data_IF_579058439296
#
_entry.id   IF_579058439296
#
_cell.length_a   1.000
_cell.length_b   1.000
_cell.length_c   1.000
_cell.angle_alpha   90.00
_cell.angle_beta   90.00
_cell.angle_gamma   90.00
#
_symmetry.space_group_name_H-M   'P 1'
#
loop_
_entity.id
_entity.type
_entity.pdbx_description
1 polymer ?
#
# COMPACT_ATOMS: atom_id res chain seq x y z
N UNK A 1 -9.78 -3.71 -4.28
CA UNK A 1 -10.73 -3.14 -3.50
C UNK A 1 -11.17 -4.33 -2.58
N UNK A 2 -11.07 -4.54 -1.40
CA UNK A 2 -11.51 -5.34 -0.25
C UNK A 2 -12.79 -4.57 0.33
N UNK A 3 -14.24 -5.11 0.44
CA UNK A 3 -15.37 -4.69 1.15
C UNK A 3 -16.27 -5.49 1.70
N UNK A 4 -16.70 -5.58 2.73
CA UNK A 4 -17.54 -6.39 3.68
C UNK A 4 -18.46 -5.60 4.28
N UNK A 5 -20.22 -6.08 4.27
CA UNK A 5 -20.77 -5.68 4.87
C UNK A 5 -22.14 -6.29 5.15
N UNK A 6 -22.66 -6.15 6.56
CA UNK A 6 -24.49 -7.24 6.59
C UNK A 6 -25.45 -6.61 5.98
N UNK A 7 -25.06 -5.80 4.83
CA UNK A 7 -26.39 -5.46 3.91
C UNK A 7 -25.81 -5.51 2.18
N UNK A 8 -26.46 -5.59 1.37
CA UNK A 8 -26.44 -5.21 0.17
C UNK A 8 -25.03 -4.27 0.02
N UNK A 9 -24.07 -4.25 -0.94
CA UNK A 9 -23.21 -3.20 -1.33
C UNK A 9 -23.29 -3.23 -2.71
N UNK A 10 -23.46 -4.25 -2.92
CA UNK A 10 -23.14 -4.84 -4.44
C UNK A 10 -24.09 -3.86 -5.51
N UNK A 11 -23.53 -3.27 -6.78
CA UNK A 11 -24.00 -1.98 -7.45
C UNK A 11 -24.35 -0.53 -7.05
N UNK A 12 -23.90 -0.54 -5.82
CA UNK A 12 -24.60 0.69 -5.12
C UNK A 12 -23.38 1.51 -4.58
N UNK A 13 -23.26 2.80 -5.35
CA UNK A 13 -22.39 4.19 -4.80
C UNK A 13 -22.19 4.31 -3.55
N UNK A 14 -20.85 3.82 -2.67
CA UNK A 14 -20.95 4.90 -1.30
C UNK A 14 -19.63 5.55 -1.70
N UNK A 15 -19.51 6.76 -0.58
CA UNK A 15 -18.92 7.65 -0.81
C UNK A 15 -18.29 7.44 0.68
N UNK A 16 -18.48 7.18 1.77
CA UNK A 16 -17.77 7.24 2.96
C UNK A 16 -18.28 5.61 3.46
N UNK A 17 -17.02 4.94 4.89
CA UNK A 17 -15.77 6.54 4.94
C UNK A 17 -14.93 6.23 4.05
N UNK A 18 -14.78 8.05 3.72
CA UNK A 18 -13.41 8.30 2.80
C UNK A 18 -11.90 7.97 4.00
N UNK A 19 -10.75 7.61 2.99
CA UNK A 19 -9.97 7.45 3.89
C UNK A 19 -8.87 8.52 3.05
N UNK A 20 -7.49 8.65 3.26
CA UNK A 20 -6.62 8.96 2.37
C UNK A 20 -5.00 9.62 3.32
N UNK A 21 -4.23 9.51 2.42
CA UNK A 21 -3.10 9.12 2.73
C UNK A 21 -2.23 10.29 1.44
N UNK A 22 -1.45 10.60 2.23
CA UNK A 22 -0.38 11.58 1.73
C UNK A 22 0.63 11.24 1.54
N UNK A 23 1.66 11.50 0.46
CA UNK A 23 2.96 11.52 0.98
C UNK A 23 3.42 12.57 1.62
N UNK A 24 4.96 12.47 2.59
CA UNK A 24 5.37 13.28 3.67
C UNK A 24 6.39 14.36 2.40
N UNK A 25 6.85 14.61 1.19
CA UNK A 25 7.52 15.29 0.66
C UNK A 25 6.45 16.32 -0.18
N UNK A 26 6.83 17.45 -0.20
CA UNK A 26 6.48 18.24 -0.82
C UNK A 26 7.16 18.47 -2.28
N UNK A 27 5.91 19.16 -3.32
CA UNK A 27 6.19 19.34 -4.82
C UNK A 27 7.10 20.58 -4.89
N UNK A 28 7.93 20.89 -5.64
CA UNK A 28 8.60 22.52 -5.82
C UNK A 28 7.70 23.38 -6.63
N UNK A 29 7.08 23.01 -7.21
CA UNK A 29 6.05 23.87 -7.87
C UNK A 29 4.51 23.07 -7.72
N UNK A 30 3.94 24.01 -6.70
CA UNK A 30 2.82 23.10 -6.21
C UNK A 30 1.26 23.30 -7.28
N UNK A 31 0.97 24.05 -7.91
CA UNK A 31 0.40 25.15 -8.91
C UNK A 31 0.50 24.09 -10.17
N UNK A 32 1.83 24.60 -10.71
CA UNK A 32 2.07 23.23 -12.01
C UNK A 32 1.69 21.84 -11.80
N UNK A 33 2.06 21.25 -10.72
CA UNK A 33 1.70 19.78 -10.24
C UNK A 33 0.17 19.70 -10.36
N UNK A 34 -0.20 20.83 -9.40
CA UNK A 34 -1.94 20.52 -9.42
C UNK A 34 -2.54 20.73 -10.78
N UNK A 35 -2.24 21.28 -11.58
CA UNK A 35 -2.68 21.87 -13.19
C UNK A 35 -2.48 20.36 -13.55
N UNK A 36 -1.24 19.85 -14.01
CA UNK A 36 -0.94 18.43 -14.56
C UNK A 36 -1.67 17.41 -13.93
N UNK A 37 -1.78 17.10 -12.54
CA UNK A 37 -2.52 16.61 -11.96
C UNK A 37 -3.57 16.01 -12.31
N UNK A 38 -4.65 17.47 -12.20
CA UNK A 38 -6.30 17.19 -12.65
C UNK A 38 -6.70 17.00 -14.04
N UNK A 39 -5.57 17.87 -14.86
CA UNK A 39 -5.51 16.87 -16.07
C UNK A 39 -5.40 15.52 -16.59
N UNK A 40 -4.27 14.86 -15.70
CA UNK A 40 -4.16 13.17 -15.73
C UNK A 40 -5.14 12.80 -15.29
N UNK A 41 -5.63 13.05 -14.28
CA UNK A 41 -7.14 12.35 -13.55
C UNK A 41 -8.38 12.38 -14.08
N UNK A 42 -8.44 13.95 -14.92
CA UNK A 42 -9.99 13.59 -15.67
C UNK A 42 -9.48 12.88 -16.82
N UNK A 43 -9.17 13.11 -17.56
CA UNK A 43 -8.63 12.13 -18.83
C UNK A 43 -8.64 10.79 -18.44
N UNK A 44 -8.07 10.31 -17.43
CA UNK A 44 -7.87 8.47 -17.06
C UNK A 44 -9.58 8.06 -16.12
N UNK A 45 -10.23 9.29 -15.57
CA UNK A 45 -11.71 8.94 -15.17
C UNK A 45 -12.77 8.75 -16.67
N UNK A 46 -12.66 9.49 -17.46
CA UNK A 46 -13.06 8.91 -18.78
C UNK A 46 -12.75 7.62 -19.30
N UNK A 47 -11.72 7.74 -19.23
CA UNK A 47 -10.91 6.14 -19.83
C UNK A 47 -11.33 4.86 -18.65
N UNK A 48 -11.88 4.94 -17.77
CA UNK A 48 -11.67 3.58 -16.71
C UNK A 48 -13.57 3.89 -17.08
N UNK A 49 -14.14 4.78 -17.23
CA UNK A 49 -15.83 4.79 -17.30
C UNK A 49 -16.28 4.36 -19.03
N UNK A 50 -14.91 4.51 -20.09
CA UNK A 50 -15.08 3.97 -21.34
C UNK A 50 -15.69 2.75 -21.63
N UNK A 51 -16.77 2.28 -22.61
CA UNK A 51 -17.17 0.83 -22.88
C UNK A 51 -15.97 0.04 -22.93
N UNK A 52 -15.06 0.17 -23.64
CA UNK A 52 -13.79 -0.76 -23.40
C UNK A 52 -13.09 -0.98 -22.05
N UNK A 53 -13.21 -0.24 -20.89
CA UNK A 53 -12.58 -0.45 -20.14
C UNK A 53 -13.78 -1.73 -19.25
N UNK A 54 -13.39 -3.10 -19.27
CA UNK A 54 -14.06 -3.91 -18.63
C UNK A 54 -13.87 -4.46 -17.21
N UNK A 55 -12.50 -3.00 -16.17
CA UNK A 55 -12.49 -3.14 -14.84
C UNK A 55 -12.69 -1.95 -14.26
N UNK A 56 -13.09 -1.29 -14.71
CA UNK A 56 -13.45 0.62 -14.19
C UNK A 56 -12.32 0.86 -14.02
N UNK A 57 -11.36 0.91 -14.64
CA UNK A 57 -9.81 0.90 -13.95
C UNK A 57 -9.43 2.14 -15.10
N UNK A 58 -8.13 3.01 -14.75
CA UNK A 58 -7.48 3.02 -15.68
C UNK A 58 -5.96 3.54 -14.81
N UNK A 59 -4.38 3.90 -15.49
CA UNK A 59 -3.60 4.46 -14.98
C UNK A 59 -3.06 5.04 -16.47
N UNK A 60 -2.29 6.13 -15.83
CA UNK A 60 -1.49 6.44 -16.95
C UNK A 60 -0.17 7.33 -16.31
N UNK A 61 0.90 7.91 -16.89
CA UNK A 61 1.90 8.65 -16.52
C UNK A 61 2.29 9.92 -17.18
N UNK A 62 2.61 10.93 -17.09
CA UNK A 62 3.29 12.01 -17.14
C UNK A 62 4.26 12.71 -17.41
N UNK A 63 5.16 12.93 -17.65
CA UNK A 63 6.49 13.51 -17.99
C UNK A 63 6.24 14.51 -16.53
N UNK A 64 7.06 15.49 -15.73
CA UNK A 64 6.84 16.27 -15.51
C UNK A 64 8.26 17.36 -15.23
N UNK A 65 9.64 16.41 -15.09
CA UNK A 65 10.90 17.20 -15.87
C UNK A 65 11.37 15.46 -16.37
N UNK A 66 12.69 16.38 -16.99
CA UNK A 66 13.84 15.31 -17.61
C UNK A 66 13.73 13.74 -16.66
N UNK A 67 14.21 13.52 -15.19
CA UNK A 67 14.22 12.91 -14.53
C UNK A 67 12.94 12.70 -13.08
N UNK A 68 11.84 13.41 -13.63
CA UNK A 68 10.68 12.97 -12.29
C UNK A 68 9.19 12.70 -13.49
N UNK A 69 8.27 11.89 -13.25
CA UNK A 69 7.32 11.55 -13.97
C UNK A 69 6.14 11.11 -12.47
N UNK A 70 4.59 11.30 -13.24
CA UNK A 70 3.71 11.38 -11.91
C UNK A 70 3.42 10.16 -12.73
N UNK A 71 2.99 9.13 -11.97
CA UNK A 71 1.86 7.89 -11.85
C UNK A 71 1.12 8.11 -11.23
N UNK A 72 -0.15 7.96 -11.76
CA UNK A 72 -1.69 7.70 -11.70
C UNK A 72 -2.25 6.89 -11.89
N UNK A 73 -3.12 6.53 -10.72
CA UNK A 73 -4.69 5.22 -10.90
C UNK A 73 -5.45 6.02 -10.73
N UNK A 74 -6.55 5.13 -11.46
CA UNK A 74 -7.88 5.41 -11.35
C UNK A 74 -8.48 3.90 -11.03
N UNK A 75 -9.49 3.89 -10.17
CA UNK A 75 -10.20 2.64 -10.28
C UNK A 75 -11.43 2.70 -9.56
N UNK A 76 -12.77 2.07 -9.89
CA UNK A 76 -13.68 2.07 -8.97
C UNK A 76 -14.10 -0.03 -8.76
N UNK A 77 -14.82 0.23 -8.07
CA UNK A 77 -15.53 -1.66 -8.20
C UNK A 77 -16.08 -1.70 -9.60
N UNK A 78 -16.06 -2.83 -10.03
CA UNK A 78 -16.08 -3.49 -11.43
C UNK A 78 -17.63 -3.66 -11.47
N UNK A 79 -18.25 -3.49 -10.45
CA UNK A 79 -20.16 -3.36 -9.98
C UNK A 79 -21.36 -2.17 -10.45
N UNK A 80 -20.19 -1.13 -10.12
CA UNK A 80 -20.82 0.10 -10.58
C UNK A 80 -21.20 0.82 -12.04
N UNK A 81 -21.83 1.48 -12.35
CA UNK A 81 -22.55 1.79 -13.72
C UNK A 81 -21.44 2.74 -13.96
N UNK A 82 -21.16 3.28 -15.31
CA UNK A 82 -20.09 4.35 -15.89
C UNK A 82 -20.20 6.01 -15.04
N UNK A 83 -21.61 6.11 -14.83
CA UNK A 83 -21.87 7.29 -14.54
C UNK A 83 -21.92 6.98 -12.71
N UNK A 84 -22.09 6.49 -12.22
CA UNK A 84 -21.79 5.90 -10.67
C UNK A 84 -20.53 6.32 -10.34
N UNK A 85 -19.45 5.34 -11.14
CA UNK A 85 -18.10 5.73 -11.28
C UNK A 85 -17.42 6.74 -11.73
N UNK A 86 -18.26 7.43 -12.68
CA UNK A 86 -17.51 8.90 -12.84
C UNK A 86 -17.47 9.50 -11.65
N UNK A 87 -18.85 9.84 -11.10
CA UNK A 87 -19.35 10.28 -9.88
C UNK A 87 -18.47 10.44 -8.54
N UNK A 88 -18.14 8.92 -8.53
CA UNK A 88 -17.78 8.64 -7.12
C UNK A 88 -15.97 8.68 -7.76
N UNK A 89 -15.52 9.06 -8.81
CA UNK A 89 -14.34 9.57 -9.06
C UNK A 89 -13.79 10.94 -8.71
N UNK A 90 -14.62 11.77 -9.80
CA UNK A 90 -15.32 13.07 -9.50
C UNK A 90 -14.81 13.47 -7.78
N UNK A 91 -15.96 12.90 -7.12
CA UNK A 91 -15.68 13.12 -5.63
C UNK A 91 -14.34 12.75 -4.76
N UNK A 92 -13.61 11.64 -5.67
CA UNK A 92 -12.46 11.55 -5.00
C UNK A 92 -11.29 12.71 -5.47
N UNK A 93 -11.95 13.31 -6.70
CA UNK A 93 -10.81 14.13 -7.16
C UNK A 93 -10.77 15.62 -6.16
N UNK A 94 -11.75 15.73 -5.67
CA UNK A 94 -12.34 16.52 -4.79
C UNK A 94 -12.37 16.74 -3.63
N UNK A 95 -11.42 15.68 -3.24
CA UNK A 95 -11.04 15.34 -2.17
C UNK A 95 -9.44 16.11 -1.74
N UNK A 96 -8.74 15.53 -2.79
CA UNK A 96 -7.47 16.12 -3.35
C UNK A 96 -6.78 17.20 -2.94
N UNK A 97 -7.34 18.56 -2.69
CA UNK A 97 -7.20 20.05 -2.18
C UNK A 97 -6.81 19.78 -0.46
N UNK A 98 -8.06 18.84 0.18
CA UNK A 98 -8.20 18.80 2.03
C UNK A 98 -6.89 18.05 2.26
N UNK A 99 -7.11 16.61 1.01
CA UNK A 99 -5.84 15.66 1.38
C UNK A 99 -3.95 16.08 1.38
N UNK A 100 -4.27 16.28 -0.18
CA UNK A 100 -3.20 15.90 0.07
C UNK A 100 -2.41 17.43 -1.19
N UNK A 101 -2.60 18.56 -0.78
CA UNK A 101 -2.40 19.69 -1.78
C UNK A 101 -1.13 19.75 -1.61
N UNK A 102 0.00 20.13 -2.57
CA UNK A 102 1.55 20.22 -3.08
C UNK A 102 2.10 19.11 -2.32
N UNK A 103 1.30 17.63 -2.04
CA UNK A 103 2.67 16.73 -2.15
C UNK A 103 2.93 15.96 -3.03
N UNK A 104 3.60 14.96 -3.02
CA UNK A 104 4.54 14.35 -4.13
C UNK A 104 3.59 13.41 -4.24
N UNK A 105 2.74 12.84 -3.81
CA UNK A 105 1.99 11.24 -4.10
C UNK A 105 0.67 11.88 -2.99
N UNK A 106 -0.06 11.09 -3.26
CA UNK A 106 -1.41 10.63 -2.55
C UNK A 106 -2.60 9.58 -2.66
N UNK A 107 -3.50 8.97 -1.89
CA UNK A 107 -3.89 8.22 -1.77
C UNK A 107 -5.45 8.46 -1.43
N UNK A 108 -6.40 8.82 -2.46
CA UNK A 108 -8.16 8.97 -1.61
C UNK A 108 -8.42 7.34 -1.87
N UNK A 109 -9.31 7.35 -1.06
CA UNK A 109 -10.17 6.03 -1.26
C UNK A 109 -11.13 6.19 -0.38
N UNK A 110 -12.31 5.70 -1.09
CA UNK A 110 -13.74 5.71 -0.85
C UNK A 110 -13.88 4.25 -0.96
N UNK A 111 -15.18 3.48 -0.52
CA UNK A 111 -16.05 1.98 -0.86
C UNK A 111 -15.95 1.71 -2.21
N UNK A 112 -16.13 2.72 -2.80
CA UNK A 112 -16.55 2.64 -4.37
C UNK A 112 -15.55 2.92 -5.43
N UNK A 113 -14.37 3.71 -4.99
CA UNK A 113 -13.76 4.26 -6.13
C UNK A 113 -11.80 4.58 -4.89
N UNK A 114 -10.61 4.95 -5.38
CA UNK A 114 -10.02 5.17 -5.37
C UNK A 114 -9.23 5.51 -6.22
N UNK A 115 -8.18 6.64 -6.26
CA UNK A 115 -7.39 7.54 -7.09
C UNK A 115 -6.06 7.53 -5.97
N UNK A 116 -4.55 7.27 -6.36
CA UNK A 116 -3.50 7.07 -6.25
C UNK A 116 -2.78 7.60 -7.12
N UNK A 117 -1.75 8.82 -6.87
CA UNK A 117 -0.33 9.35 -7.70
C UNK A 117 0.32 9.32 -6.76
N UNK A 118 1.44 9.04 -7.44
CA UNK A 118 3.12 8.75 -6.61
C UNK A 118 4.10 9.59 -7.77
N UNK A 119 5.27 10.01 -7.60
CA UNK A 119 6.19 10.15 -8.18
C UNK A 119 7.35 9.01 -8.68
N UNK A 120 6.81 7.95 -8.19
CA UNK A 120 7.47 6.71 -8.29
C UNK A 120 6.96 5.88 -8.92
N UNK A 121 7.11 4.72 -9.39
CA UNK A 121 6.16 3.33 -10.24
C UNK A 121 5.39 2.73 -9.32
N UNK A 122 4.28 2.55 -9.50
CA UNK A 122 3.56 1.39 -8.01
C UNK A 122 2.45 0.60 -8.94
N UNK A 123 2.57 0.71 -10.16
CA UNK A 123 1.90 -0.30 -10.61
C UNK A 123 2.74 -1.42 -12.45
N UNK A 124 2.10 -2.06 -12.47
CA UNK A 124 3.50 -3.29 -13.08
C UNK A 124 2.60 -2.32 -15.04
N UNK A 125 4.40 -2.31 -15.61
CA UNK A 125 3.97 -1.63 -16.65
C UNK A 125 2.89 -2.18 -18.38
N UNK A 126 2.30 -3.18 -17.86
CA UNK A 126 1.30 -4.23 -18.30
C UNK A 126 0.22 -4.01 -17.94
N UNK A 127 0.12 -2.98 -16.78
CA UNK A 127 -1.38 -2.33 -16.23
C UNK A 127 -1.34 -1.07 -17.23
N UNK A 128 -0.72 -0.23 -17.44
CA UNK A 128 -0.12 0.75 -18.65
C UNK A 128 -0.64 -0.01 -19.71
N UNK A 129 -0.50 -0.95 -20.12
CA UNK A 129 -0.89 -1.33 -21.84
C UNK A 129 -2.37 -1.78 -21.71
N UNK A 130 -2.75 -2.24 -20.52
CA UNK A 130 -4.30 -2.39 -20.20
C UNK A 130 -5.22 -1.18 -20.54
N UNK A 131 -4.47 0.35 -20.07
CA UNK A 131 -4.73 1.59 -19.91
C UNK A 131 -3.72 2.76 -21.28
N UNK A 132 -3.51 2.11 -21.81
CA UNK A 132 -2.90 2.76 -22.94
C UNK A 132 -3.00 1.75 -24.22
N UNK A 133 -3.12 2.06 -25.15
CA UNK A 133 -2.20 2.86 -26.35
C UNK A 133 -3.25 4.17 -26.83
N UNK A 134 -2.48 5.50 -26.91
CA UNK A 134 -2.54 6.21 -27.68
C UNK A 134 -2.46 6.16 -29.06
N UNK A 135 -2.83 6.70 -29.82
CA UNK A 135 -2.96 6.48 -31.87
C UNK A 135 -1.73 6.58 -32.39
N UNK A 136 -0.96 5.50 -32.17
CA UNK A 136 0.59 5.53 -33.22
C UNK A 136 0.51 6.17 -34.71
N UNK A 137 0.22 7.25 -35.12
CA UNK A 137 -0.12 7.51 -36.59
C UNK A 137 0.88 7.57 -37.58
N UNK A 138 1.16 6.47 -38.28
CA UNK A 138 2.29 6.23 -39.29
C UNK A 138 4.02 6.12 -39.45
N UNK A 139 3.97 4.85 -40.08
CA UNK A 139 4.31 3.94 -41.38
C UNK A 139 5.88 4.58 -41.11
N UNK A 140 6.69 3.13 -41.35
CA UNK A 140 7.30 2.51 -42.27
C UNK A 140 8.28 1.05 -42.05
N UNK A 141 8.35 0.53 -42.96
CA UNK A 141 8.43 -1.10 -43.04
C UNK A 141 10.02 -1.04 -43.31
N UNK A 142 11.00 -2.13 -43.64
CA UNK A 142 11.66 -2.94 -42.72
C UNK A 142 13.07 -2.91 -42.71
N UNK A 143 13.90 -3.00 -42.48
CA UNK A 143 14.90 -4.51 -43.11
C UNK A 143 15.48 -5.56 -42.30
N UNK A 144 16.60 -6.49 -43.24
CA UNK A 144 16.05 -7.32 -42.62
C UNK A 144 17.12 -8.72 -41.89
N UNK A 145 16.95 -9.72 -41.64
CA UNK A 145 17.58 -10.92 -41.47
C UNK A 145 19.18 -10.69 -40.30
N UNK A 146 18.78 -12.63 -39.64
CA UNK A 146 19.65 -13.28 -39.07
C UNK A 146 20.20 -12.60 -37.78
N UNK A 147 20.49 -13.31 -36.79
CA UNK A 147 21.10 -14.94 -36.26
C UNK A 147 20.07 -15.59 -35.36
N UNK A 148 20.00 -16.96 -35.35
CA UNK A 148 19.94 -17.79 -34.03
C UNK A 148 21.43 -17.88 -33.17
N UNK A 149 21.90 -17.73 -31.85
CA UNK A 149 22.42 -18.05 -31.11
C UNK A 149 21.92 -18.41 -29.48
N UNK A 150 22.19 -20.08 -29.60
CA UNK A 150 21.87 -20.85 -28.22
C UNK A 150 22.50 -20.76 -27.62
N UNK A 151 22.10 -20.96 -25.80
CA UNK A 151 23.45 -21.47 -24.94
C UNK A 151 23.22 -20.45 -24.15
N UNK A 152 23.49 -19.76 -22.72
CA UNK A 152 23.82 -21.19 -21.68
C UNK A 152 23.29 -20.77 -20.24
N UNK A 153 22.36 -21.72 -19.76
CA UNK A 153 21.60 -21.54 -18.13
C UNK A 153 22.72 -21.09 -16.99
N UNK A 154 22.32 -20.55 -16.53
CA UNK A 154 23.83 -20.22 -14.99
C UNK A 154 22.59 -19.41 -14.36
N UNK A 155 21.29 -19.49 -13.79
CA UNK A 155 21.03 -18.61 -12.73
C UNK A 155 19.97 -19.34 -11.87
N UNK A 156 19.66 -20.45 -11.80
CA UNK A 156 18.95 -21.08 -10.40
C UNK A 156 20.04 -21.12 -9.37
N UNK A 157 21.39 -21.58 -9.48
CA UNK A 157 22.24 -21.69 -8.20
C UNK A 157 22.10 -20.74 -7.28
N UNK A 158 22.43 -19.14 -7.64
CA UNK A 158 22.65 -17.89 -7.35
C UNK A 158 21.64 -17.77 -5.63
N UNK A 159 20.52 -18.09 -7.29
CA UNK A 159 18.94 -17.63 -6.46
C UNK A 159 18.73 -18.55 -4.74
N UNK A 160 19.21 -19.97 -5.11
CA UNK A 160 18.61 -20.71 -4.53
C UNK A 160 19.50 -20.07 -3.31
N UNK A 161 21.17 -20.20 -2.91
CA UNK A 161 21.79 -20.19 -2.42
C UNK A 161 21.70 -18.44 -1.23
N UNK A 162 20.98 -17.56 -2.14
CA UNK A 162 20.32 -16.54 -1.66
C UNK A 162 19.10 -16.79 -0.34
N UNK A 163 18.29 -17.16 -0.94
CA UNK A 163 17.10 -17.79 0.16
C UNK A 163 17.67 -18.89 0.92
N UNK A 164 18.22 -19.26 0.86
CA UNK A 164 18.57 -20.43 1.89
C UNK A 164 19.31 -19.68 2.62
N UNK A 165 19.89 -18.51 2.49
CA UNK A 165 21.11 -17.73 3.59
C UNK A 165 19.57 -16.68 4.62
N UNK A 166 18.85 -16.26 3.97
CA UNK A 166 18.18 -15.79 4.08
C UNK A 166 17.13 -16.39 5.23
N UNK A 167 16.56 -17.48 5.45
CA UNK A 167 15.84 -18.45 5.90
C UNK A 167 16.62 -18.97 7.27
N UNK A 168 17.89 -19.32 7.17
CA UNK A 168 18.63 -19.99 8.20
C UNK A 168 18.76 -18.57 8.77
N UNK A 169 19.41 -17.14 8.64
CA UNK A 169 19.58 -15.96 9.46
C UNK A 169 17.98 -15.91 10.24
N UNK A 170 17.36 -15.53 9.56
CA UNK A 170 15.93 -15.50 10.37
C UNK A 170 15.48 -16.15 11.73
N UNK A 171 15.78 -17.96 11.00
CA UNK A 171 15.74 -18.77 12.07
C UNK A 171 16.95 -19.03 13.35
N UNK A 172 17.82 -18.16 13.02
CA UNK A 172 18.63 -18.11 14.32
C UNK A 172 18.10 -16.79 14.77
N UNK A 173 18.13 -15.91 14.48
CA UNK A 173 17.74 -14.68 14.82
C UNK A 173 16.00 -14.46 15.61
N UNK A 174 15.44 -15.40 15.34
CA UNK A 174 14.46 -15.67 16.06
C UNK A 174 14.26 -16.60 17.18
N UNK A 175 15.08 -17.43 17.14
CA UNK A 175 15.73 -18.36 18.29
C UNK A 175 16.30 -17.89 19.27
N UNK A 176 17.58 -16.70 18.78
CA UNK A 176 17.93 -16.00 19.37
C UNK A 176 17.11 -15.38 20.66
N UNK A 177 16.72 -14.50 19.71
CA UNK A 177 15.42 -13.38 20.64
C UNK A 177 14.60 -14.26 21.72
N UNK A 178 14.25 -15.22 21.22
CA UNK A 178 13.00 -16.08 21.66
C UNK A 178 13.88 -16.79 23.37
N UNK A 179 15.00 -16.82 23.28
CA UNK A 179 16.13 -17.46 24.26
C UNK A 179 16.05 -16.46 25.02
N UNK A 180 16.85 -15.46 24.49
CA UNK A 180 16.60 -14.25 25.09
C UNK A 180 15.86 -13.35 26.21
N UNK A 181 14.54 -13.53 25.22
CA UNK A 181 13.08 -13.25 26.21
C UNK A 181 13.11 -13.96 27.51
N UNK A 182 13.20 -15.68 26.68
CA UNK A 182 12.67 -16.42 27.93
C UNK A 182 13.50 -16.23 28.93
N UNK A 183 15.14 -16.46 29.33
CA UNK A 183 16.27 -16.15 29.79
C UNK A 183 15.82 -14.75 30.99
N UNK A 184 15.73 -13.96 30.08
CA UNK A 184 15.35 -12.45 30.98
C UNK A 184 14.12 -12.77 31.82
N UNK A 185 13.25 -12.99 31.29
CA UNK A 185 11.41 -14.09 32.08
C UNK A 185 12.28 -14.45 33.47
N UNK A 186 12.73 -15.94 32.84
CA UNK A 186 13.31 -16.40 34.08
C UNK A 186 14.18 -15.43 35.16
N UNK A 187 15.53 -14.45 34.61
CA UNK A 187 15.48 -13.69 35.71
C UNK A 187 14.91 -13.03 36.88
N UNK A 188 13.83 -12.56 36.23
CA UNK A 188 12.57 -11.91 36.92
C UNK A 188 12.10 -12.66 37.63
N UNK A 189 11.34 -13.62 37.52
CA UNK A 189 10.54 -14.54 38.30
C UNK A 189 11.44 -15.35 39.34
N UNK A 190 13.30 -14.84 39.19
CA UNK A 190 13.97 -15.47 40.45
C UNK A 190 13.70 -14.47 41.09
N UNK A 191 14.28 -13.56 40.50
CA UNK A 191 14.39 -12.07 41.31
C UNK A 191 12.78 -12.12 42.45
N UNK A 192 11.86 -12.20 41.93
CA UNK A 192 10.80 -12.15 42.65
C UNK A 192 10.53 -13.23 43.81
N UNK A 193 10.77 -14.58 43.31
CA UNK A 193 10.74 -15.48 44.13
C UNK A 193 11.82 -14.97 46.02
N UNK A 194 12.82 -14.80 45.55
CA UNK A 194 13.64 -14.37 47.04
C UNK A 194 13.36 -13.47 47.88
N UNK A 195 12.38 -12.13 47.20
CA UNK A 195 11.61 -11.16 47.67
C UNK A 195 10.68 -11.68 48.34
N UNK A 196 9.46 -12.56 48.03
CA UNK A 196 8.57 -13.08 49.18
C UNK A 196 9.50 -14.32 49.64
N UNK A 197 10.34 -14.77 49.95
CA UNK A 197 10.86 -15.52 50.93
C UNK A 197 11.58 -15.00 52.27
N UNK A 198 11.13 -13.69 52.76
CA UNK A 198 12.03 -12.98 53.71
C UNK A 198 11.56 -12.15 54.85
N UNK A 199 9.70 -12.25 54.75
CA UNK A 199 9.24 -11.76 55.35
C UNK A 199 8.94 -12.58 56.80
N UNK A 200 8.78 -11.95 57.81
CA UNK A 200 9.22 -12.51 59.06
C UNK A 200 8.10 -13.16 60.11
N UNK A 201 8.59 -14.26 61.28
CA UNK A 201 7.20 -14.70 61.84
C UNK A 201 6.68 -14.04 62.68
N UNK A 202 5.23 -14.27 63.18
CA UNK A 202 3.90 -13.60 63.56
C UNK A 202 4.35 -13.55 65.17
N UNK A 203 4.22 -12.49 65.39
CA UNK A 203 4.27 -11.92 67.23
C UNK A 203 3.10 -12.92 68.01
N UNK A 204 3.76 -12.59 68.83
CA UNK A 204 2.30 -14.13 69.89
C UNK A 204 1.56 -12.89 69.92
N UNK A 205 0.49 -13.33 70.41
CA UNK A 205 -0.91 -12.34 70.95
C UNK A 205 -0.49 -12.23 72.39
N UNK A 206 -1.03 -11.39 72.65
CA UNK A 206 -1.15 -10.80 74.08
C UNK A 206 -2.82 -11.62 75.54
N UNK A 207 -2.35 -12.11 76.28
CA UNK A 207 -2.97 -12.73 77.25
C UNK A 207 -4.25 -11.80 77.83
N UNK A 208 -5.71 -12.31 78.33
CA UNK A 208 -6.74 -11.19 78.70
C UNK A 208 -6.59 -11.06 79.90
N UNK A 209 -6.94 -9.85 80.36
CA UNK A 209 -7.09 -9.74 81.38
C UNK A 209 -8.63 -9.65 82.13
N UNK A 210 -8.75 -10.42 82.59
CA UNK A 210 -10.18 -10.62 83.64
C UNK A 210 -10.24 -9.65 84.87
N UNK A 211 -11.81 -9.39 84.64
CA UNK A 211 -12.34 -9.24 85.70
C UNK A 211 -13.27 -8.00 86.65
N UNK A 212 -14.10 -7.57 86.49
CA UNK A 212 -14.60 -6.21 87.67
C UNK A 212 -15.58 -5.73 87.15
#
# INVERSE_FOLDING_TARGET
MLRYANRSIFSQMEERPQYCVKNANNVSDPDGFKATLLSVLNYLVKRAVSVSSSKMFAVGDVELTVSTRLYVLVQCTPDLSPSDCQTCLSGCIGQIPECCDGKQGGLVLKPSSNIRFEIYPFYEPAAAALGLSPPATSSALPPAMATSANSSGNSSRRTIVIVVATVVSVMLFSTMCYCFVSWKARKNYNAIKHENGKETPPRAPPRPAGGG
#
